data_IF_272110596524
#
_entry.id   IF_272110596524
#
_cell.length_a   1.000
_cell.length_b   1.000
_cell.length_c   1.000
_cell.angle_alpha   90.00
_cell.angle_beta   90.00
_cell.angle_gamma   90.00
#
_symmetry.space_group_name_H-M   'P 1'
#
loop_
_entity.id
_entity.type
_entity.pdbx_description
1 polymer ?
#
# COMPACT_ATOMS: atom_id res chain seq x y z
N UNK A 1 -11.48 9.52 14.02
CA UNK A 1 -10.45 8.55 15.30
C UNK A 1 -8.96 8.81 14.23
N UNK A 2 -7.89 9.42 14.81
CA UNK A 2 -6.34 9.17 14.22
C UNK A 2 -6.12 7.86 14.47
N UNK A 3 -6.51 6.71 14.78
CA UNK A 3 -6.00 5.54 15.71
C UNK A 3 -5.39 4.27 14.54
N UNK A 4 -6.16 4.48 13.39
CA UNK A 4 -5.42 3.11 12.25
C UNK A 4 -3.88 3.56 11.56
N UNK A 5 -3.31 4.55 11.73
CA UNK A 5 -2.32 5.19 10.46
C UNK A 5 -1.37 4.78 11.76
N UNK A 6 -0.40 3.69 10.27
CA UNK A 6 1.46 3.48 11.19
C UNK A 6 2.00 4.78 10.85
N UNK A 7 2.68 5.14 12.10
CA UNK A 7 4.30 6.17 12.61
C UNK A 7 5.13 5.74 11.48
N UNK A 8 4.63 5.59 9.91
CA UNK A 8 5.85 5.70 9.00
C UNK A 8 5.55 7.22 8.49
N UNK A 9 7.07 7.59 8.35
CA UNK A 9 7.20 8.59 7.50
C UNK A 9 6.65 8.42 5.91
N UNK A 10 6.96 7.54 5.61
CA UNK A 10 7.33 6.81 3.72
C UNK A 10 5.51 6.00 3.62
N UNK A 11 4.90 6.14 2.39
CA UNK A 11 3.77 5.76 1.82
C UNK A 11 3.87 5.43 0.19
N UNK A 12 3.75 4.09 0.12
CA UNK A 12 3.66 3.72 -1.21
C UNK A 12 2.33 4.02 -2.06
N UNK A 13 2.44 4.96 -3.25
CA UNK A 13 1.36 5.27 -4.26
C UNK A 13 0.91 4.21 -4.64
N UNK A 14 -0.23 3.58 -4.77
CA UNK A 14 -0.45 2.59 -5.84
C UNK A 14 -0.26 2.86 -7.46
N UNK A 15 -1.30 3.88 -6.96
CA UNK A 15 -0.97 4.53 -8.68
C UNK A 15 -0.06 4.52 -9.24
N UNK A 16 1.16 5.23 -8.70
CA UNK A 16 2.60 5.75 -9.47
C UNK A 16 3.46 4.11 -9.27
N UNK A 17 2.89 3.77 -8.92
CA UNK A 17 3.57 1.86 -9.21
C UNK A 17 3.09 1.11 -10.19
N UNK A 18 1.45 1.48 -9.98
CA UNK A 18 0.94 0.45 -11.29
C UNK A 18 0.88 1.35 -12.64
N UNK A 19 1.62 2.78 -12.52
CA UNK A 19 1.81 3.39 -13.97
C UNK A 19 3.15 2.90 -14.33
N UNK A 20 4.21 3.22 -13.48
CA UNK A 20 5.25 2.50 -13.83
C UNK A 20 5.52 1.00 -14.28
N UNK A 21 4.28 0.02 -13.48
CA UNK A 21 4.43 -1.19 -14.16
C UNK A 21 3.54 -1.04 -15.25
N UNK A 22 2.97 -0.49 -15.92
CA UNK A 22 1.99 -0.09 -17.03
C UNK A 22 0.57 -1.64 -16.68
N UNK A 23 -0.05 -1.37 -15.59
CA UNK A 23 -0.76 -2.28 -15.01
C UNK A 23 -1.83 -0.92 -14.59
N UNK A 24 -3.35 -0.95 -14.39
CA UNK A 24 -4.50 -1.19 -13.74
C UNK A 24 -4.24 -1.09 -12.43
N UNK A 25 -4.19 0.21 -11.51
CA UNK A 25 -4.23 0.73 -10.35
C UNK A 25 -5.17 -0.36 -9.60
N UNK A 26 -4.96 -1.04 -8.41
CA UNK A 26 -6.00 -1.93 -7.54
C UNK A 26 -6.49 -1.36 -6.51
N UNK A 27 -7.73 -2.02 -5.75
CA UNK A 27 -7.58 -1.09 -4.71
C UNK A 27 -7.37 -0.86 -3.43
N UNK A 28 -7.32 -0.15 -2.78
CA UNK A 28 -6.29 0.37 -1.74
C UNK A 28 -6.42 -0.58 -1.08
N UNK A 29 -7.86 -1.00 -0.41
CA UNK A 29 -8.02 -1.77 0.82
C UNK A 29 -7.66 -3.67 0.16
N UNK A 30 -7.37 -3.71 -1.00
CA UNK A 30 -7.33 -5.20 -1.54
C UNK A 30 -5.84 -5.69 -1.21
N UNK A 31 -5.01 -4.68 -1.49
CA UNK A 31 -3.49 -4.31 -1.22
C UNK A 31 -3.47 -4.39 0.13
N UNK A 32 -4.12 -3.55 1.16
CA UNK A 32 -3.92 -3.86 2.44
C UNK A 32 -4.50 -4.98 3.08
N UNK A 33 -5.49 -5.58 2.06
CA UNK A 33 -5.70 -7.39 3.02
C UNK A 33 -4.68 -8.06 2.33
N UNK A 34 -4.13 -7.85 1.43
CA UNK A 34 -2.96 -9.33 0.76
C UNK A 34 -1.70 -9.24 1.42
N UNK A 35 -1.24 -7.57 1.85
CA UNK A 35 -0.36 -7.55 2.72
C UNK A 35 -0.29 -8.05 4.37
N UNK A 36 -1.65 -7.49 5.00
CA UNK A 36 -2.11 -8.44 6.15
C UNK A 36 -1.86 -10.45 6.04
N UNK A 37 -2.40 -10.53 5.08
CA UNK A 37 -2.20 -12.10 4.69
C UNK A 37 -1.06 -12.59 4.28
N UNK A 38 -0.02 -11.96 4.19
CA UNK A 38 1.34 -11.92 4.16
C UNK A 38 2.07 -11.72 5.73
N UNK A 39 1.44 -11.41 6.65
CA UNK A 39 2.23 -10.85 7.60
C UNK A 39 2.94 -9.41 8.09
N UNK A 40 2.21 -8.47 6.83
CA UNK A 40 2.81 -7.45 7.11
C UNK A 40 1.61 -6.25 7.59
N UNK A 41 2.17 -5.21 8.59
CA UNK A 41 1.24 -4.51 8.97
C UNK A 41 1.18 -3.52 7.92
N UNK A 42 -0.13 -3.07 7.38
CA UNK A 42 -0.69 -1.81 6.30
C UNK A 42 -1.97 -1.30 6.87
N UNK A 43 -1.94 0.20 6.62
CA UNK A 43 -2.88 0.87 6.26
C UNK A 43 -3.20 1.69 5.58
N UNK A 44 -4.48 2.48 5.16
CA UNK A 44 -4.19 3.45 4.64
C UNK A 44 -3.54 5.10 4.68
N UNK A 45 -3.25 5.47 4.33
CA UNK A 45 -2.46 7.24 4.05
C UNK A 45 -3.43 7.75 4.26
N UNK A 46 -3.82 8.83 5.21
CA UNK A 46 -4.25 9.86 5.21
C UNK A 46 -4.16 10.95 4.39
N UNK A 47 -2.64 11.18 3.79
CA UNK A 47 -2.41 12.13 3.38
C UNK A 47 -2.42 11.82 2.09
N UNK A 48 -2.78 10.61 1.43
CA UNK A 48 -2.65 10.48 0.03
C UNK A 48 -3.78 9.21 -0.49
N UNK A 49 -5.34 9.00 -0.95
CA UNK A 49 -6.34 8.35 -0.79
C UNK A 49 -5.84 6.93 -1.82
N UNK A 50 -4.89 6.93 -2.56
CA UNK A 50 -4.42 5.77 -3.28
C UNK A 50 -3.19 5.35 -2.69
N UNK A 51 -2.52 5.94 -1.84
CA UNK A 51 -1.15 5.40 -0.74
C UNK A 51 -1.83 4.34 0.38
N UNK A 52 -0.54 3.54 0.70
CA UNK A 52 -0.81 2.44 1.71
C UNK A 52 0.56 2.74 2.19
N UNK A 53 0.30 3.22 3.64
CA UNK A 53 1.78 2.75 4.66
C UNK A 53 1.68 1.02 5.34
N UNK A 54 2.93 0.24 4.96
CA UNK A 54 3.37 -0.70 5.06
C UNK A 54 5.08 -1.02 6.00
N UNK A 55 4.81 -1.59 6.66
CA UNK A 55 6.52 -2.34 7.12
C UNK A 55 6.92 -3.19 5.74
N UNK A 56 6.20 -3.22 4.74
CA UNK A 56 7.32 -4.34 3.55
C UNK A 56 7.76 -3.19 2.69
N UNK A 57 8.41 -3.81 2.07
CA UNK A 57 9.37 -2.90 0.97
C UNK A 57 8.51 -3.43 -0.24
N UNK A 58 9.07 -1.99 -1.32
CA UNK A 58 8.52 -1.65 -2.21
C UNK A 58 8.70 -3.46 -3.34
N UNK A 59 9.89 -4.15 -3.12
CA UNK A 59 9.51 -5.42 -3.73
C UNK A 59 8.06 -6.08 -3.31
N UNK A 60 7.86 -6.33 -1.83
CA UNK A 60 6.77 -7.05 -1.74
C UNK A 60 5.54 -6.57 -2.19
N UNK A 61 5.26 -5.08 -2.56
CA UNK A 61 4.61 -4.62 -3.06
C UNK A 61 4.09 -4.59 -4.85
N UNK A 62 5.09 -4.73 -5.33
CA UNK A 62 5.21 -5.24 -6.78
C UNK A 62 4.72 -6.61 -7.44
N UNK A 63 4.77 -7.75 -6.18
CA UNK A 63 4.53 -8.94 -6.24
C UNK A 63 3.16 -8.98 -6.01
N UNK A 64 2.67 -8.12 -5.21
CA UNK A 64 1.16 -8.15 -4.57
C UNK A 64 0.51 -7.70 -6.12
N UNK A 65 0.93 -6.57 -6.67
CA UNK A 65 0.44 -6.20 -7.52
C UNK A 65 0.26 -6.79 -9.43
N UNK A 66 1.21 -7.59 -9.12
CA UNK A 66 1.96 -8.44 -10.63
C UNK A 66 0.92 -9.51 -10.24
#
# INVERSE_FOLDING_TARGET
GIAEELDIPFYHNLDLISKKLKISSPGVSKVIEKLKERGFSASRSHAEPKAVKTNADLAEIIKILS
#
